data_IF_206363557797
#
_entry.id   IF_206363557797
#
_cell.length_a   1.000
_cell.length_b   1.000
_cell.length_c   1.000
_cell.angle_alpha   90.00
_cell.angle_beta   90.00
_cell.angle_gamma   90.00
#
_symmetry.space_group_name_H-M   'P 1'
#
loop_
_entity.id
_entity.type
_entity.pdbx_description
1 polymer ?
#
# COMPACT_ATOMS: atom_id res chain seq x y z
N UNK A 1 13.64 -3.28 -20.59
CA UNK A 1 13.84 -2.99 -18.98
C UNK A 1 14.59 -1.48 -18.91
N UNK A 2 14.24 -0.82 -18.25
CA UNK A 2 13.90 0.48 -17.92
C UNK A 2 15.16 1.01 -16.67
N UNK A 3 16.03 1.71 -16.91
CA UNK A 3 16.88 1.90 -15.69
C UNK A 3 16.80 3.08 -15.37
N UNK A 4 16.53 4.06 -15.69
CA UNK A 4 16.61 5.30 -15.35
C UNK A 4 15.24 5.97 -15.31
N UNK A 5 14.94 7.43 -14.38
CA UNK A 5 14.44 8.11 -13.92
C UNK A 5 13.46 8.34 -15.57
N UNK A 6 14.14 9.07 -16.48
CA UNK A 6 13.40 9.76 -17.22
C UNK A 6 12.69 8.53 -18.40
N UNK A 7 13.53 7.55 -18.40
CA UNK A 7 12.87 6.35 -19.14
C UNK A 7 11.61 5.74 -18.62
N UNK A 8 11.14 5.93 -17.14
CA UNK A 8 10.62 5.95 -16.02
C UNK A 8 9.17 6.62 -16.54
N UNK A 9 9.58 8.32 -16.35
CA UNK A 9 8.37 8.57 -16.49
C UNK A 9 8.21 8.87 -17.69
N UNK A 10 8.72 8.57 -18.81
CA UNK A 10 8.19 8.15 -20.17
C UNK A 10 7.05 7.63 -20.34
N UNK A 11 7.40 6.34 -19.67
CA UNK A 11 5.93 4.86 -19.75
C UNK A 11 5.00 5.68 -18.42
N UNK A 12 5.60 5.98 -17.58
CA UNK A 12 4.51 5.83 -16.37
C UNK A 12 3.79 7.42 -15.70
N UNK A 13 4.52 8.11 -16.46
CA UNK A 13 4.26 9.73 -16.04
C UNK A 13 5.22 10.01 -14.79
N UNK A 14 5.62 11.20 -15.25
CA UNK A 14 5.77 11.52 -13.73
C UNK A 14 5.16 11.44 -12.06
N UNK A 15 5.71 11.74 -11.22
CA UNK A 15 4.99 11.79 -10.11
C UNK A 15 3.66 13.44 -10.26
N UNK A 16 2.88 12.83 -9.08
CA UNK A 16 1.75 14.54 -9.48
C UNK A 16 1.73 14.69 -7.91
N UNK A 17 2.45 16.18 -8.40
CA UNK A 17 2.15 17.57 -7.30
C UNK A 17 0.98 17.21 -6.16
N UNK A 18 0.12 17.23 -6.77
CA UNK A 18 -1.09 17.01 -6.23
C UNK A 18 -1.64 15.83 -5.21
N UNK A 19 -0.92 14.74 -5.21
CA UNK A 19 -0.90 13.68 -4.87
C UNK A 19 0.16 13.93 -3.69
N UNK A 20 1.41 14.40 -4.13
CA UNK A 20 2.80 14.82 -3.23
C UNK A 20 2.21 15.47 -1.97
N UNK A 21 1.52 16.49 -2.20
CA UNK A 21 1.13 17.77 -1.55
C UNK A 21 0.23 17.31 0.04
N UNK A 22 -0.22 15.86 -0.48
CA UNK A 22 -1.44 15.36 0.79
C UNK A 22 -0.88 14.71 1.21
N UNK A 23 0.97 14.81 2.17
CA UNK A 23 1.69 14.07 3.00
C UNK A 23 1.93 15.06 3.95
N UNK A 24 1.64 14.81 5.28
CA UNK A 24 1.66 15.74 6.38
C UNK A 24 3.02 14.85 7.65
N UNK A 25 3.52 16.00 8.10
CA UNK A 25 4.68 14.92 8.68
C UNK A 25 4.10 15.15 10.41
N UNK A 26 3.10 14.62 10.85
CA UNK A 26 2.91 14.68 12.16
C UNK A 26 1.24 13.84 12.17
N UNK A 27 1.14 13.04 13.29
CA UNK A 27 -0.47 12.67 13.12
C UNK A 27 -1.14 13.43 13.97
N UNK A 28 -2.80 14.09 12.51
CA UNK A 28 -3.30 14.84 13.43
C UNK A 28 -4.65 13.90 13.90
N UNK A 29 -6.06 14.28 14.38
CA UNK A 29 -6.54 13.94 15.17
C UNK A 29 -7.44 12.56 14.37
N UNK A 30 -7.25 12.74 13.35
CA UNK A 30 -8.24 11.82 11.77
C UNK A 30 -7.18 10.49 12.00
N UNK A 31 -5.84 11.23 11.36
CA UNK A 31 -4.82 9.82 11.10
C UNK A 31 -4.74 9.24 13.02
N UNK A 32 -4.80 9.57 14.03
CA UNK A 32 -4.67 8.64 15.22
C UNK A 32 -5.88 8.23 15.38
N UNK A 33 -7.29 8.06 15.20
CA UNK A 33 -8.18 7.96 14.97
C UNK A 33 -8.64 6.83 13.96
N UNK A 34 -7.77 6.75 12.73
CA UNK A 34 -7.59 5.49 11.76
C UNK A 34 -6.35 4.26 12.67
N UNK A 35 -5.14 4.91 13.04
CA UNK A 35 -4.31 4.27 13.50
C UNK A 35 -5.17 3.33 14.97
N UNK A 36 -5.66 4.02 15.91
CA UNK A 36 -6.64 3.31 17.03
C UNK A 36 -7.31 2.51 15.91
N UNK A 37 -8.34 2.79 15.30
CA UNK A 37 -8.99 1.57 14.51
C UNK A 37 -8.62 0.24 13.47
N UNK A 38 -7.21 0.28 13.46
CA UNK A 38 -6.78 -0.40 12.42
C UNK A 38 -5.92 -1.82 13.39
N UNK A 39 -6.75 -2.80 13.47
CA UNK A 39 -6.22 -3.77 13.79
C UNK A 39 -4.47 -4.59 13.64
N UNK A 40 -4.63 -4.25 12.54
CA UNK A 40 -3.40 -4.82 11.88
C UNK A 40 -2.77 -3.49 10.64
N UNK A 41 -1.18 -3.22 10.86
CA UNK A 41 -0.66 -3.16 9.28
C UNK A 41 0.42 -3.63 8.87
N UNK A 42 0.98 -3.30 7.38
CA UNK A 42 1.79 -4.04 6.84
C UNK A 42 2.98 -3.32 7.17
N UNK A 43 4.14 -3.77 7.71
CA UNK A 43 5.37 -3.06 7.85
C UNK A 43 6.40 -3.81 7.20
N UNK A 44 7.05 -2.80 6.15
CA UNK A 44 7.88 -2.61 5.53
C UNK A 44 9.21 -2.35 6.53
N UNK A 45 10.78 -3.16 6.73
CA UNK A 45 11.90 -2.68 7.31
C UNK A 45 13.10 -3.70 7.04
N UNK A 46 14.07 -3.23 7.72
CA UNK A 46 15.07 -3.72 7.02
C UNK A 46 15.56 -4.73 8.53
N UNK A 47 16.32 -5.96 8.54
CA UNK A 47 16.24 -6.20 9.62
C UNK A 47 17.25 -6.01 10.35
N UNK A 48 18.02 -6.61 11.43
CA UNK A 48 19.39 -6.79 11.87
C UNK A 48 20.98 -6.96 10.79
N UNK A 49 20.60 -7.35 9.83
CA UNK A 49 21.81 -7.65 8.39
C UNK A 49 21.47 -6.66 7.72
N UNK A 50 20.21 -6.03 7.12
CA UNK A 50 19.66 -4.87 6.51
C UNK A 50 19.52 -5.44 5.84
N UNK A 51 18.67 -7.22 5.62
CA UNK A 51 17.44 -8.06 4.93
C UNK A 51 16.20 -7.30 4.93
N UNK A 52 15.93 -6.45 3.76
CA UNK A 52 14.22 -5.91 3.36
C UNK A 52 13.34 -7.20 3.90
N UNK A 53 12.20 -7.17 4.58
CA UNK A 53 11.27 -7.44 5.33
C UNK A 53 9.61 -6.61 4.89
N UNK A 54 8.93 -7.58 4.78
CA UNK A 54 7.63 -7.09 4.87
C UNK A 54 6.58 -8.16 5.33
N UNK A 55 6.11 -7.91 6.71
CA UNK A 55 5.19 -8.39 6.88
C UNK A 55 3.88 -7.55 7.90
N UNK A 56 2.57 -8.07 8.38
CA UNK A 56 1.80 -8.34 9.20
C UNK A 56 1.94 -7.79 10.66
N UNK A 57 2.01 -6.25 10.90
CA UNK A 57 1.82 -6.45 12.80
C UNK A 57 0.89 -6.27 13.28
N UNK A 58 0.08 -6.21 14.58
CA UNK A 58 -1.02 -5.83 15.06
C UNK A 58 -1.03 -4.64 15.28
N UNK A 59 -2.17 -3.84 16.00
CA UNK A 59 -2.12 -3.06 16.70
C UNK A 59 -1.38 -2.08 16.68
N UNK A 60 -1.20 -0.36 16.26
CA UNK A 60 -0.19 0.28 16.39
C UNK A 60 -1.17 1.61 17.37
N UNK A 61 -0.27 1.82 18.48
CA UNK A 61 -0.79 3.05 19.19
C UNK A 61 -0.23 4.23 18.74
N UNK A 62 -0.72 5.59 18.61
CA UNK A 62 -0.18 6.76 18.50
C UNK A 62 0.07 7.33 20.27
N UNK A 63 1.15 7.66 20.88
CA UNK A 63 1.75 7.96 21.39
C UNK A 63 1.28 9.44 22.08
N UNK A 64 2.13 10.50 21.05
CA UNK A 64 1.98 11.67 20.37
C UNK A 64 1.43 11.41 18.65
N UNK A 65 1.57 13.14 18.44
CA UNK A 65 1.80 13.49 17.01
C UNK A 65 2.68 12.86 16.03
N UNK A 66 4.35 12.93 16.94
CA UNK A 66 5.67 12.53 16.06
C UNK A 66 5.59 10.93 16.26
N UNK A 67 4.98 10.11 17.47
CA UNK A 67 5.59 9.33 17.68
C UNK A 67 4.02 7.94 17.94
N UNK A 68 4.50 7.38 17.40
CA UNK A 68 4.21 5.49 17.46
C UNK A 68 4.86 4.60 18.09
N UNK A 69 3.69 3.91 18.80
CA UNK A 69 4.57 2.03 20.02
C UNK A 69 3.52 1.06 18.85
N UNK A 70 4.94 0.14 19.17
CA UNK A 70 3.88 -1.08 18.47
C UNK A 70 4.79 -2.21 18.83
N UNK A 71 4.34 -3.56 18.82
CA UNK A 71 5.09 -4.93 18.69
C UNK A 71 5.63 -4.87 17.35
N UNK A 72 7.43 -4.50 17.22
CA UNK A 72 8.23 -4.30 16.29
C UNK A 72 9.12 -6.02 16.31
N UNK A 73 8.65 -6.20 15.03
CA UNK A 73 9.55 -8.07 14.70
C UNK A 73 11.16 -7.66 15.48
N UNK A 74 11.55 -8.73 15.48
CA UNK A 74 12.97 -8.76 16.42
C UNK A 74 14.07 -8.31 15.22
N UNK A 75 14.73 -7.40 15.45
CA UNK A 75 16.08 -6.56 14.87
C UNK A 75 15.22 -6.04 13.89
N UNK A 76 13.86 -4.91 14.21
CA UNK A 76 13.41 -3.99 13.23
C UNK A 76 14.14 -3.03 13.67
N UNK A 77 15.38 -2.39 12.49
CA UNK A 77 15.74 -1.04 12.39
C UNK A 77 15.96 0.31 11.58
N UNK A 78 16.50 1.04 11.67
CA UNK A 78 16.01 2.31 10.68
C UNK A 78 14.66 2.48 10.16
N UNK A 79 14.83 3.39 8.72
CA UNK A 79 13.61 3.62 8.13
C UNK A 79 12.34 2.23 8.14
N UNK A 80 11.38 2.64 8.55
CA UNK A 80 9.79 1.63 8.23
C UNK A 80 8.99 2.18 7.88
N UNK A 81 8.34 1.84 6.72
CA UNK A 81 7.08 2.03 6.08
C UNK A 81 5.57 1.22 6.44
N UNK A 82 4.88 1.82 6.77
CA UNK A 82 3.40 1.13 7.57
C UNK A 82 2.47 1.01 5.74
N UNK A 83 1.04 0.43 6.05
CA UNK A 83 0.07 0.42 5.63
C UNK A 83 -0.79 -0.14 6.45
N UNK A 84 -1.65 0.93 7.16
CA UNK A 84 -2.77 0.60 7.65
C UNK A 84 -3.92 -0.30 7.48
N UNK A 85 -3.99 -1.61 7.80
CA UNK A 85 -5.73 -2.25 7.43
C UNK A 85 -6.64 -1.69 8.33
N UNK A 86 -8.09 -1.29 7.16
CA UNK A 86 -9.28 -1.09 8.27
C UNK A 86 -10.26 -1.47 7.53
N UNK A 87 -10.54 -2.39 8.49
CA UNK A 87 -11.47 -3.58 8.32
C UNK A 87 -12.95 -2.93 7.69
N UNK A 88 -13.43 -3.18 6.53
CA UNK A 88 -14.38 -2.91 5.74
C UNK A 88 -14.30 -1.40 5.23
N UNK A 89 -13.36 -0.56 4.62
CA UNK A 89 -12.85 0.29 4.79
C UNK A 89 -11.65 0.20 3.41
N UNK A 90 -12.12 1.31 2.05
CA UNK A 90 -11.23 0.95 0.70
C UNK A 90 -10.39 1.42 1.11
N UNK A 91 -10.12 2.75 1.84
CA UNK A 91 -8.81 3.47 1.67
C UNK A 91 -8.16 3.06 2.91
N UNK A 92 -6.87 3.24 2.48
CA UNK A 92 -5.56 3.25 3.92
C UNK A 92 -4.53 3.82 4.13
N UNK A 93 -4.38 3.77 5.45
CA UNK A 93 -3.42 5.34 5.60
C UNK A 93 -2.03 4.62 5.91
N UNK A 94 -1.29 5.56 5.14
CA UNK A 94 0.31 5.06 4.96
C UNK A 94 1.06 6.33 5.87
N UNK A 95 1.89 5.14 6.58
CA UNK A 95 3.15 6.19 7.54
C UNK A 95 4.39 5.68 7.24
N UNK A 96 5.17 6.56 6.61
CA UNK A 96 6.77 5.96 6.93
C UNK A 96 7.40 6.81 8.23
N UNK A 97 8.31 6.15 8.68
CA UNK A 97 8.96 6.34 9.82
C UNK A 97 10.21 6.06 10.17
N UNK A 98 10.95 6.32 11.62
CA UNK A 98 11.92 5.28 11.62
C UNK A 98 12.07 4.90 13.09
N UNK A 99 12.82 3.51 13.39
CA UNK A 99 12.78 2.91 15.03
C UNK A 99 13.51 3.78 15.25
N UNK A 100 13.83 4.07 16.31
CA UNK A 100 14.17 4.38 18.06
C UNK A 100 13.97 3.50 18.70
N UNK A 101 15.07 3.87 19.59
CA UNK A 101 14.95 2.83 20.79
C UNK A 101 14.08 2.52 21.71
N UNK A 102 13.86 0.44 21.82
CA UNK A 102 13.00 0.22 21.72
C UNK A 102 11.59 -0.14 20.68
N UNK A 103 10.34 -0.05 21.03
CA UNK A 103 9.77 -0.18 20.40
C UNK A 103 8.66 0.79 19.95
N UNK A 104 9.67 2.31 19.50
CA UNK A 104 8.89 3.39 19.49
C UNK A 104 9.18 3.91 18.25
N UNK A 105 8.67 4.45 17.15
CA UNK A 105 8.47 4.85 15.92
C UNK A 105 8.41 6.32 15.59
N UNK A 106 9.21 6.98 15.55
CA UNK A 106 9.36 8.47 15.01
C UNK A 106 8.70 9.03 13.80
N UNK A 107 7.89 9.45 13.19
CA UNK A 107 6.65 9.79 12.58
C UNK A 107 7.84 10.61 11.57
N UNK A 108 7.60 10.46 10.00
CA UNK A 108 7.88 10.93 9.05
C UNK A 108 7.65 11.52 8.07
N UNK A 109 6.39 10.59 7.77
CA UNK A 109 5.13 10.78 6.75
C UNK A 109 4.08 10.34 7.11
N UNK A 110 3.13 11.26 7.14
CA UNK A 110 1.69 10.24 7.10
C UNK A 110 0.91 10.64 5.74
N UNK A 111 0.54 10.30 5.15
CA UNK A 111 -0.82 10.13 3.66
C UNK A 111 -2.11 8.87 3.37
N UNK A 112 -2.92 9.58 3.11
CA UNK A 112 -3.76 8.64 2.79
C UNK A 112 -3.54 7.91 1.51
N UNK A 113 -4.00 6.67 0.76
CA UNK A 113 -3.71 5.64 0.03
C UNK A 113 -5.30 5.59 -1.11
N UNK A 114 -5.15 5.46 -1.86
CA UNK A 114 -6.60 5.43 -2.47
C UNK A 114 -7.05 3.95 -2.46
N UNK A 115 -7.96 3.59 -2.49
CA UNK A 115 -8.25 2.33 -2.34
C UNK A 115 -8.77 1.10 -3.30
N UNK A 116 -8.12 1.35 -4.39
CA UNK A 116 -8.21 0.99 -5.46
C UNK A 116 -7.72 -0.47 -5.63
N UNK A 117 -6.57 -1.09 -4.77
CA UNK A 117 -5.97 -2.22 -4.57
C UNK A 117 -6.87 -2.86 -3.82
N UNK A 118 -7.24 -2.51 -2.73
CA UNK A 118 -8.71 -3.24 -1.77
C UNK A 118 -9.30 -3.43 -2.46
N UNK A 119 -9.92 -2.52 -3.50
CA UNK A 119 -11.12 -3.16 -4.08
C UNK A 119 -11.11 -3.79 -5.13
N UNK A 120 -10.06 -4.31 -5.85
CA UNK A 120 -9.79 -4.93 -7.24
C UNK A 120 -9.75 -6.06 -6.31
N UNK A 121 -8.37 -6.51 -5.28
CA UNK A 121 -8.58 -7.86 -4.63
C UNK A 121 -9.78 -8.03 -3.84
N UNK A 122 -11.06 -7.70 -3.68
CA UNK A 122 -11.87 -8.08 -2.51
C UNK A 122 -11.46 -8.48 -1.43
N UNK A 123 -10.40 -7.86 -0.82
CA UNK A 123 -9.91 -7.88 0.25
C UNK A 123 -11.02 -8.14 1.60
N UNK A 124 -12.14 -7.42 1.56
CA UNK A 124 -12.98 -7.73 2.30
C UNK A 124 -14.19 -8.39 2.52
N UNK A 125 -14.29 -8.21 0.61
CA UNK A 125 -15.57 -9.64 0.52
C UNK A 125 -14.71 -10.48 -0.47
N UNK A 126 -13.57 -11.59 -0.06
CA UNK A 126 -13.18 -12.36 -0.45
C UNK A 126 -13.87 -13.80 -1.13
N UNK A 127 -13.72 -14.72 -2.12
CA UNK A 127 -14.26 -15.56 -2.40
C UNK A 127 -13.23 -16.52 -1.64
N UNK A 128 -14.10 -17.64 -1.17
CA UNK A 128 -13.54 -18.79 -0.32
C UNK A 128 -12.41 -19.12 -1.18
N UNK A 129 -10.90 -19.62 -0.59
CA UNK A 129 -9.98 -19.91 -1.53
C UNK A 129 -9.85 -21.76 -1.96
N UNK A 130 -10.35 -22.18 -3.00
CA UNK A 130 -9.84 -23.57 -2.59
C UNK A 130 -8.74 -24.35 -1.28
N UNK A 131 -8.92 -25.88 -0.87
CA UNK A 131 -8.35 -26.14 -0.32
C UNK A 131 -6.65 -26.58 -1.28
N UNK A 132 -5.52 -26.42 -0.80
CA UNK A 132 -4.52 -27.19 -1.53
C UNK A 132 -4.35 -25.65 -2.87
N UNK A 133 -4.86 -25.10 -2.72
CA UNK A 133 -4.38 -23.87 -3.96
C UNK A 133 -2.97 -23.26 -3.55
N UNK A 134 -2.43 -23.14 -4.79
CA UNK A 134 -0.96 -22.54 -5.25
C UNK A 134 -1.04 -21.30 -4.18
N UNK A 135 -0.33 -20.91 -3.68
CA UNK A 135 -0.38 -19.61 -2.46
C UNK A 135 -0.56 -18.63 -2.83
N UNK A 136 0.23 -17.81 -3.86
CA UNK A 136 0.88 -16.97 -5.00
C UNK A 136 -0.80 -17.00 -5.81
N UNK A 137 -0.33 -18.14 -6.35
CA UNK A 137 -1.48 -18.22 -7.68
C UNK A 137 -3.20 -17.75 -6.90
N UNK A 138 -3.42 -17.95 -5.79
CA UNK A 138 -4.55 -17.55 -4.88
C UNK A 138 -4.32 -16.44 -3.91
N UNK A 139 -3.37 -15.59 -4.28
CA UNK A 139 -3.30 -14.21 -3.52
C UNK A 139 -3.74 -13.39 -4.26
N UNK A 140 -5.21 -12.41 -4.01
CA UNK A 140 -5.24 -11.42 -4.44
C UNK A 140 -4.57 -10.16 -4.10
N UNK A 141 -4.08 -10.03 -3.18
CA UNK A 141 -3.08 -8.75 -2.58
C UNK A 141 -1.91 -9.29 -2.39
N UNK A 142 -0.83 -7.66 -2.43
CA UNK A 142 0.83 -8.30 -1.98
C UNK A 142 0.78 -6.76 -1.54
N UNK A 143 2.01 -6.89 -0.12
CA UNK A 143 2.69 -5.68 0.25
C UNK A 143 3.85 -5.74 -0.81
N UNK A 144 4.60 -4.73 -1.22
CA UNK A 144 5.74 -4.42 -1.38
C UNK A 144 6.73 -3.46 -0.88
N UNK A 145 7.52 -3.80 0.22
CA UNK A 145 8.78 -2.74 0.30
C UNK A 145 9.84 -2.54 -0.51
N UNK A 146 10.31 -1.11 -0.86
CA UNK A 146 11.25 -1.16 -1.09
C UNK A 146 11.68 0.33 -0.28
N UNK A 147 13.14 0.85 -0.71
CA UNK A 147 13.81 1.79 -0.43
C UNK A 147 14.21 3.00 -1.10
N UNK A 148 14.43 4.18 -0.96
CA UNK A 148 15.10 5.24 -1.79
C UNK A 148 16.49 5.20 -2.04
N UNK A 149 17.28 5.47 -2.22
CA UNK A 149 18.91 6.09 -2.07
C UNK A 149 19.30 6.61 -0.81
N UNK A 150 18.41 7.75 -0.19
CA UNK A 150 18.71 7.57 1.18
C UNK A 150 18.49 6.59 2.38
N UNK A 151 17.91 5.38 1.54
CA UNK A 151 17.54 4.59 2.73
C UNK A 151 16.21 4.51 3.37
N UNK A 152 15.21 5.43 3.03
CA UNK A 152 14.25 5.49 3.40
C UNK A 152 12.56 4.18 2.81
N UNK A 153 12.25 4.06 3.58
CA UNK A 153 11.23 2.82 3.46
C UNK A 153 9.95 3.18 2.65
N UNK A 154 9.37 2.40 1.65
CA UNK A 154 8.54 2.78 1.05
C UNK A 154 7.62 1.19 1.16
N UNK A 155 6.30 1.09 1.59
CA UNK A 155 5.39 -0.52 1.35
C UNK A 155 4.33 0.02 0.83
N UNK A 156 4.75 -0.06 -0.52
CA UNK A 156 3.41 -0.20 -1.34
C UNK A 156 2.57 -1.29 -1.87
N UNK A 157 0.85 -1.16 -1.00
CA UNK A 157 0.11 -2.52 -1.34
C UNK A 157 -0.36 -2.34 -3.24
N UNK A 158 -0.25 -3.87 -3.28
CA UNK A 158 -0.50 -4.06 -4.70
C UNK A 158 -2.35 -5.06 -4.82
N UNK A 159 -3.35 -4.61 -4.91
CA UNK A 159 -4.43 -5.94 -5.27
C UNK A 159 -5.36 -6.03 -6.27
N UNK A 160 -5.43 -6.99 -7.00
CA UNK A 160 -6.21 -7.17 -8.07
C UNK A 160 -6.61 -8.44 -7.90
N UNK A 161 -7.89 -9.67 -8.96
CA UNK A 161 -7.99 -10.76 -9.09
C UNK A 161 -6.72 -11.79 -8.96
N UNK A 162 -7.11 -12.85 -8.18
CA UNK A 162 -5.75 -14.01 -7.80
C UNK A 162 -5.13 -14.18 -9.23
N UNK A 163 -3.89 -14.35 -9.25
CA UNK A 163 -3.04 -14.78 -10.02
C UNK A 163 -2.45 -13.38 -10.87
N UNK A 164 -2.53 -12.26 -10.59
CA UNK A 164 -2.29 -10.87 -10.73
C UNK A 164 -0.23 -10.98 -10.48
N UNK A 165 0.41 -11.70 -9.66
CA UNK A 165 1.51 -11.89 -9.72
C UNK A 165 1.78 -13.27 -10.50
N UNK A 166 2.55 -12.79 -11.68
CA UNK A 166 2.78 -13.91 -12.46
C UNK A 166 4.14 -14.87 -12.02
N UNK A 167 4.38 -16.19 -12.22
CA UNK A 167 5.59 -16.54 -12.74
C UNK A 167 5.80 -17.24 -13.86
N UNK A 168 6.93 -16.37 -13.81
CA UNK A 168 7.94 -16.24 -15.27
C UNK A 168 8.55 -17.43 -15.21
N UNK A 169 9.23 -18.06 -14.55
CA UNK A 169 10.60 -19.07 -14.16
C UNK A 169 10.12 -19.45 -12.81
N UNK A 170 11.07 -20.60 -12.28
CA UNK A 170 11.28 -21.11 -11.00
C UNK A 170 11.65 -20.21 -9.99
N UNK A 171 12.31 -18.94 -10.58
CA UNK A 171 13.25 -17.42 -9.43
C UNK A 171 12.50 -16.09 -10.12
N UNK A 172 11.65 -15.96 -11.30
CA UNK A 172 11.34 -14.87 -11.72
C UNK A 172 9.62 -14.21 -11.60
N UNK A 173 9.32 -13.33 -10.67
CA UNK A 173 8.32 -13.04 -10.54
C UNK A 173 8.00 -11.67 -11.71
N UNK A 174 6.56 -11.69 -11.97
CA UNK A 174 6.00 -10.30 -12.79
C UNK A 174 4.64 -9.78 -12.06
N UNK A 175 4.97 -8.51 -11.60
CA UNK A 175 4.33 -7.78 -10.87
C UNK A 175 3.28 -6.50 -11.64
N UNK A 176 1.91 -6.85 -12.16
CA UNK A 176 1.89 -5.55 -13.49
C UNK A 176 1.81 -4.22 -12.50
N UNK A 177 2.14 -2.83 -12.97
CA UNK A 177 1.94 -1.74 -12.12
C UNK A 177 0.15 -1.72 -12.91
N UNK A 178 -0.59 -1.78 -11.72
CA UNK A 178 -2.07 -0.93 -12.71
C UNK A 178 -2.30 0.52 -11.93
N UNK A 179 -3.23 1.17 -12.93
CA UNK A 179 -3.10 2.14 -12.70
C UNK A 179 -3.98 2.62 -11.30
N UNK A 180 -2.91 3.05 -10.54
CA UNK A 180 -3.06 3.96 -8.95
C UNK A 180 -3.28 5.38 -8.90
N UNK A 181 -2.47 5.93 -8.08
CA UNK A 181 -2.55 7.33 -7.64
C UNK A 181 -1.33 8.36 -8.60
N UNK A 182 -0.58 7.54 -9.05
CA UNK A 182 0.51 8.26 -9.97
C UNK A 182 1.50 8.56 -8.90
N UNK A 183 2.09 7.77 -7.60
CA UNK A 183 3.23 8.16 -6.98
C UNK A 183 4.41 7.22 -6.96
N UNK A 184 4.42 6.11 -7.97
CA UNK A 184 5.31 5.12 -8.47
C UNK A 184 6.56 5.17 -8.02
N UNK A 185 6.52 5.42 -6.10
CA UNK A 185 7.81 5.02 -5.35
C UNK A 185 8.51 4.12 -5.33
N UNK A 186 7.91 2.76 -5.75
CA UNK A 186 8.70 1.62 -5.65
C UNK A 186 9.36 1.81 -6.59
N UNK A 187 8.95 2.21 -7.88
CA UNK A 187 9.36 1.94 -9.24
C UNK A 187 11.00 3.58 -9.04
N UNK A 188 10.90 4.61 -8.94
CA UNK A 188 11.73 5.30 -8.50
C UNK A 188 13.19 4.99 -7.28
N UNK A 189 12.18 4.07 -6.11
CA UNK A 189 13.32 3.31 -4.98
C UNK A 189 14.01 1.91 -6.07
N UNK A 190 13.47 1.34 -6.97
CA UNK A 190 13.95 0.23 -7.24
C UNK A 190 14.93 0.45 -7.98
N UNK A 191 15.25 1.83 -9.07
CA UNK A 191 16.13 2.54 -9.60
C UNK A 191 17.43 2.55 -8.80
N UNK A 192 17.35 2.98 -7.85
CA UNK A 192 18.21 3.39 -6.96
C UNK A 192 18.70 2.54 -5.85
N UNK A 193 17.68 1.13 -5.52
CA UNK A 193 18.16 0.10 -4.94
C UNK A 193 17.00 -1.11 -5.06
N UNK A 194 17.50 -2.06 -6.08
CA UNK A 194 16.92 -3.01 -6.23
C UNK A 194 16.06 -3.67 -5.65
N UNK A 195 16.83 -3.97 -4.11
CA UNK A 195 16.06 -4.74 -2.94
C UNK A 195 15.07 -4.91 -2.73
N UNK A 196 13.99 -5.58 -2.87
CA UNK A 196 12.63 -5.64 -2.68
C UNK A 196 12.41 -6.55 -1.65
N UNK A 197 11.40 -6.70 -0.50
CA UNK A 197 10.66 -7.60 -0.06
C UNK A 197 9.19 -7.36 -0.37
N UNK A 198 8.69 -8.76 -0.39
CA UNK A 198 6.61 -8.70 -1.13
C UNK A 198 6.44 -9.99 0.12
N UNK A 199 5.35 -9.58 0.66
CA UNK A 199 4.51 -10.32 1.18
C UNK A 199 3.08 -10.42 0.60
N UNK A 200 2.72 -11.82 0.41
CA UNK A 200 1.68 -12.13 -0.02
C UNK A 200 0.51 -12.69 0.47
N UNK A 201 -1.28 -12.51 0.62
CA UNK A 201 -1.98 -12.51 1.58
C UNK A 201 -2.71 -12.97 0.77
N UNK A 202 -3.46 -13.99 1.18
CA UNK A 202 -4.90 -14.67 0.65
C UNK A 202 -6.30 -14.62 2.42
N UNK A 203 -6.87 -13.94 1.80
CA UNK A 203 -7.90 -13.67 2.77
C UNK A 203 -8.50 -14.62 3.15
N UNK A 204 -8.50 -14.54 4.73
CA UNK A 204 -9.25 -15.76 5.63
C UNK A 204 -8.22 -17.03 5.93
N UNK A 205 -7.00 -16.71 5.53
CA UNK A 205 -5.43 -17.51 6.25
C UNK A 205 -4.97 -16.93 6.96
N UNK A 206 -4.71 -17.75 7.96
CA UNK A 206 -3.32 -17.26 8.86
C UNK A 206 -2.07 -17.37 8.68
N UNK A 207 -1.37 -17.92 6.97
CA UNK A 207 -0.23 -17.46 6.90
C UNK A 207 -0.11 -16.54 5.58
N UNK A 208 1.55 -16.13 5.31
CA UNK A 208 1.91 -15.28 4.43
C UNK A 208 2.99 -15.68 3.64
N UNK A 209 2.74 -15.41 2.38
CA UNK A 209 3.89 -15.53 1.62
C UNK A 209 4.68 -14.75 1.65
N UNK A 210 6.02 -15.08 2.05
CA UNK A 210 7.22 -13.74 2.05
C UNK A 210 8.11 -13.98 0.77
N UNK A 211 8.37 -13.23 0.49
CA UNK A 211 9.34 -13.22 -0.83
C UNK A 211 10.40 -12.24 -1.55
N UNK A 212 11.25 -12.22 -0.86
CA UNK A 212 12.33 -11.52 -1.16
C UNK A 212 13.52 -11.69 -1.92
N UNK A 213 13.83 -10.76 -2.77
CA UNK A 213 14.57 -10.77 -3.71
C UNK A 213 15.13 -9.24 -4.23
N UNK A 214 15.64 -9.01 -5.81
CA UNK A 214 15.91 -8.27 -6.57
C UNK A 214 14.73 -7.59 -7.39
N UNK A 215 14.19 -6.72 -7.84
CA UNK A 215 13.21 -5.77 -8.34
C UNK A 215 13.93 -4.81 -10.26
N UNK A 216 13.69 -4.97 -11.03
CA UNK A 216 13.83 -4.39 -11.89
C UNK A 216 12.43 -3.64 -13.02
N UNK A 217 12.72 -2.92 -13.56
CA UNK A 217 11.53 -2.27 -14.12
C UNK A 217 11.12 -2.94 -15.91
N UNK A 218 10.60 -3.40 -16.24
CA UNK A 218 10.29 -3.65 -17.54
C UNK A 218 9.05 -2.95 -18.18
N UNK A 219 9.07 -2.89 -19.55
CA UNK A 219 7.68 -2.08 -20.19
C UNK A 219 7.85 -3.03 -21.56
N UNK A 220 8.07 -4.21 -21.47
CA UNK A 220 8.47 -5.11 -22.80
C UNK A 220 6.86 -5.28 -23.08
N UNK A 221 6.02 -5.08 -24.27
CA UNK A 221 5.23 -4.93 -24.92
C UNK A 221 4.61 -6.35 -24.87
N UNK A 222 5.53 -7.55 -24.94
CA UNK A 222 4.92 -8.86 -25.40
C UNK A 222 4.64 -9.88 -23.87
N UNK A 223 5.51 -9.01 -23.15
CA UNK A 223 5.14 -9.76 -21.73
C UNK A 223 3.81 -9.05 -21.16
N UNK A 224 3.95 -7.41 -21.24
CA UNK A 224 2.79 -6.64 -20.69
C UNK A 224 1.63 -7.71 -21.47
N UNK A 225 1.19 -7.77 -22.12
CA UNK A 225 -0.01 -8.17 -23.11
C UNK A 225 0.08 -9.47 -22.39
N UNK A 226 0.59 -10.01 -21.70
CA UNK A 226 -0.23 -11.13 -21.15
C UNK A 226 -1.12 -10.94 -20.04
N UNK A 227 -0.83 -9.63 -19.19
CA UNK A 227 -1.23 -9.19 -18.09
C UNK A 227 -2.61 -8.35 -18.21
N UNK A 228 -3.13 -8.62 -18.82
CA UNK A 228 -4.62 -7.40 -18.94
C UNK A 228 -5.52 -7.76 -18.08
N UNK A 229 -5.99 -7.02 -17.67
CA UNK A 229 -7.51 -6.84 -17.46
C UNK A 229 -8.32 -6.17 -18.40
N UNK A 230 -9.58 -6.70 -18.67
CA UNK A 230 -10.13 -6.63 -19.97
C UNK A 230 -9.62 -6.55 -20.81
N UNK A 231 -9.53 -4.66 -21.22
CA UNK A 231 -9.10 -4.50 -22.70
C UNK A 231 -7.89 -3.88 -22.10
N UNK A 232 -7.32 -3.16 -20.69
CA UNK A 232 -6.33 -2.89 -20.22
C UNK A 232 -5.07 -3.41 -20.20
N UNK A 233 -3.92 -2.81 -20.76
CA UNK A 233 -2.53 -3.40 -21.03
C UNK A 233 -1.45 -2.69 -19.82
N UNK A 234 -1.00 -3.22 -18.89
CA UNK A 234 -0.69 -1.96 -17.73
C UNK A 234 0.92 -1.93 -18.61
N UNK A 235 1.38 -0.70 -18.40
CA UNK A 235 2.25 0.09 -19.14
C UNK A 235 3.79 -0.45 -18.53
N UNK A 236 3.52 -0.81 -17.20
CA UNK A 236 4.90 -1.08 -16.86
C UNK A 236 5.03 -2.81 -15.76
N UNK A 237 5.93 -3.72 -15.68
CA UNK A 237 5.53 -4.44 -14.38
C UNK A 237 6.91 -4.30 -13.45
N UNK A 238 6.97 -4.83 -12.67
CA UNK A 238 7.91 -5.17 -11.65
C UNK A 238 8.52 -6.66 -11.98
N UNK A 239 9.94 -7.00 -12.54
CA UNK A 239 10.44 -8.35 -12.45
C UNK A 239 11.07 -8.65 -11.05
N UNK A 240 10.55 -9.12 -9.95
CA UNK A 240 10.92 -9.79 -9.33
C UNK A 240 12.06 -11.10 -9.34
N UNK A 241 13.05 -10.78 -9.32
CA UNK A 241 13.99 -12.51 -9.02
C UNK A 241 14.56 -12.76 -8.17
N UNK A 242 13.54 -14.04 -7.54
CA UNK A 242 13.73 -14.52 -6.26
C UNK A 242 14.97 -14.74 -5.68
N UNK A 243 15.19 -14.54 -4.73
CA UNK A 243 16.24 -15.43 -3.79
C UNK A 243 15.61 -16.11 -2.68
N UNK A 244 14.74 -15.89 -2.28
CA UNK A 244 14.12 -16.54 -0.69
C UNK A 244 12.54 -16.82 -0.91
N UNK A 245 11.98 -17.46 -0.44
CA UNK A 245 10.25 -17.76 -0.47
C UNK A 245 10.12 -18.24 0.81
N UNK A 246 9.27 -17.92 1.96
CA UNK A 246 8.73 -18.77 2.70
C UNK A 246 7.03 -18.70 3.14
N UNK A 247 6.53 -19.77 3.92
CA UNK A 247 5.13 -19.68 4.25
C UNK A 247 5.40 -19.14 5.53
N UNK A 248 4.99 -18.64 6.21
CA UNK A 248 4.67 -18.26 7.65
C UNK A 248 3.81 -17.44 8.14
N UNK A 249 2.96 -18.43 8.99
CA UNK A 249 1.96 -18.01 10.08
C UNK A 249 2.06 -17.06 10.60
N UNK A 250 1.23 -16.32 10.67
CA UNK A 250 1.03 -14.58 11.32
C UNK A 250 -0.42 -14.65 12.13
N UNK A 251 0.65 -14.19 13.63
CA UNK A 251 -0.93 -13.90 14.70
C UNK A 251 -1.91 -13.28 14.50
N UNK A 252 -1.53 -12.13 13.74
CA UNK A 252 -2.51 -10.94 13.39
C UNK A 252 -3.53 -11.11 12.50
N UNK A 253 -3.16 -12.48 11.50
CA UNK A 253 -4.54 -12.55 10.04
C UNK A 253 -5.34 -12.95 10.92
N UNK A 254 -5.63 -13.93 12.05
CA UNK A 254 -6.96 -14.25 12.41
C UNK A 254 -8.16 -13.32 13.97
N UNK A 255 -6.91 -12.36 13.64
CA UNK A 255 -7.52 -10.81 14.66
C UNK A 255 -7.83 -10.32 13.42
N UNK A 256 -7.27 -10.19 12.16
CA UNK A 256 -8.04 -8.83 10.85
C UNK A 256 -9.09 -9.72 10.07
N UNK A 257 -9.14 -11.16 10.42
CA UNK A 257 -10.32 -11.84 9.63
C UNK A 257 -11.57 -11.87 10.64
N UNK A 258 -11.34 -11.20 11.91
CA UNK A 258 -12.55 -11.89 13.06
C UNK A 258 -13.19 -10.05 12.85
N UNK A 259 -12.05 -9.22 12.80
CA UNK A 259 -12.53 -7.86 12.62
C UNK A 259 -12.96 -7.30 11.30
N UNK A 260 -12.83 -8.14 10.08
CA UNK A 260 -13.72 -7.83 9.16
C UNK A 260 -15.37 -7.27 9.03
N UNK A 261 -15.94 -7.85 9.78
CA UNK A 261 -17.32 -8.32 9.88
C UNK A 261 -17.92 -7.04 11.01
N UNK A 262 -16.65 -6.17 11.54
CA UNK A 262 -17.24 -5.08 12.82
C UNK A 262 -16.94 -3.89 11.67
N UNK A 263 -18.05 -3.00 12.32
CA UNK A 263 -18.43 -1.71 11.78
C UNK A 263 -17.71 -0.97 12.67
N UNK A 264 -16.57 -0.04 12.18
CA UNK A 264 -15.43 0.83 12.63
C UNK A 264 -16.22 2.26 13.09
N UNK A 265 -17.08 2.31 14.01
CA UNK A 265 -17.41 3.39 14.48
C UNK A 265 -16.04 5.01 14.67
N UNK A 266 -16.34 6.67 14.64
CA UNK A 266 -15.56 7.02 14.80
C UNK A 266 -14.41 7.38 14.07
N UNK A 267 -14.25 6.49 12.64
CA UNK A 267 -13.22 6.82 12.12
C UNK A 267 -13.96 7.85 10.81
N UNK A 268 -12.42 8.96 10.39
CA UNK A 268 -13.22 9.68 10.08
C UNK A 268 -12.83 9.49 8.40
N UNK A 269 -13.80 9.66 7.73
CA UNK A 269 -13.66 9.59 5.72
C UNK A 269 -12.45 9.76 5.62
N UNK A 270 -11.82 9.07 4.87
CA UNK A 270 -10.11 9.00 5.10
C UNK A 270 -10.01 9.86 3.49
N UNK A 271 -10.90 9.96 2.22
CA UNK A 271 -10.93 11.56 1.32
C UNK A 271 -11.08 12.50 1.61
N UNK A 272 -11.98 12.60 3.10
CA UNK A 272 -11.78 13.56 3.77
C UNK A 272 -10.97 14.35 3.94
N UNK A 273 -10.44 13.42 5.06
CA UNK A 273 -9.09 13.17 5.57
C UNK A 273 -7.84 13.82 4.57
N UNK A 274 -7.79 13.76 3.25
CA UNK A 274 -6.72 13.37 2.24
C UNK A 274 -7.22 15.02 1.75
N UNK A 275 -8.21 15.42 1.81
CA UNK A 275 -8.51 17.20 1.28
C UNK A 275 -7.83 17.99 2.44
N UNK A 276 -8.22 17.42 3.87
CA UNK A 276 -7.51 18.18 4.73
C UNK A 276 -6.30 18.23 4.72
N UNK A 277 -5.50 17.04 4.98
CA UNK A 277 -3.89 16.97 4.70
C UNK A 277 -3.62 17.61 3.77
N UNK A 278 -4.32 17.94 2.19
CA UNK A 278 -3.70 18.80 1.06
C UNK A 278 -3.62 19.92 1.20
N UNK A 279 -5.45 20.56 2.24
CA UNK A 279 -5.34 21.98 2.41
C UNK A 279 -4.64 22.08 3.26
N UNK A 280 -3.95 21.47 4.92
CA UNK A 280 -2.74 22.18 5.45
C UNK A 280 -1.49 22.56 4.87
N UNK A 281 -1.33 21.90 4.04
CA UNK A 281 0.23 21.97 2.85
C UNK A 281 0.18 23.47 2.33
N UNK A 282 -1.05 24.03 1.94
CA UNK A 282 -0.99 25.81 1.61
C UNK A 282 -0.54 26.04 1.87
N UNK A 283 -0.17 27.47 1.63
CA UNK A 283 0.20 28.70 2.15
C UNK A 283 -0.34 29.61 2.14
N UNK A 284 -0.10 30.77 3.38
CA UNK A 284 -1.23 31.72 3.20
C UNK A 284 -2.66 32.23 3.67
N UNK A 285 -3.49 32.61 2.28
CA UNK A 285 -4.65 33.10 2.62
C UNK A 285 -5.33 31.83 1.41
N UNK A 286 -4.93 30.99 0.63
CA UNK A 286 -5.29 29.71 0.28
C UNK A 286 -5.31 28.56 1.30
N UNK A 287 -4.19 28.55 2.73
CA UNK A 287 -4.62 27.25 3.66
C UNK A 287 -6.08 27.47 4.55
N UNK A 288 -6.56 29.26 4.76
CA UNK A 288 -7.65 29.33 5.56
C UNK A 288 -8.85 28.93 4.18
N UNK A 289 -8.75 29.40 3.24
CA UNK A 289 -9.97 29.18 2.07
C UNK A 289 -9.88 27.58 2.09
N UNK A 290 -8.88 26.69 2.01
CA UNK A 290 -9.04 25.36 1.65
C UNK A 290 -9.55 24.42 2.71
N UNK A 291 -9.22 24.94 4.19
CA UNK A 291 -9.72 24.54 5.53
C UNK A 291 -11.29 24.85 5.62
N UNK A 292 -11.67 26.04 5.25
CA UNK A 292 -13.38 26.68 5.48
C UNK A 292 -13.85 25.74 4.24
N UNK A 293 -13.82 25.45 2.85
CA UNK A 293 -14.08 24.05 2.19
C UNK A 293 -14.27 23.02 2.45
N UNK A 294 -13.47 22.52 2.80
CA UNK A 294 -13.31 20.87 3.63
C UNK A 294 -13.97 20.74 4.44
N UNK A 295 -13.93 22.05 5.72
CA UNK A 295 -14.76 22.29 6.66
C UNK A 295 -16.31 22.06 6.40
N UNK A 296 -17.19 22.15 5.29
CA UNK A 296 -18.47 22.83 4.89
C UNK A 296 -18.66 21.36 3.83
N UNK A 297 -18.00 20.72 3.52
CA UNK A 297 -17.75 19.20 2.47
C UNK A 297 -18.92 18.43 3.52
N UNK A 298 -20.14 17.78 3.26
CA UNK A 298 -20.67 16.52 3.98
C UNK A 298 -20.07 15.33 4.20
N UNK A 299 -20.15 14.66 4.74
CA UNK A 299 -19.12 12.79 4.65
C UNK A 299 -20.25 12.38 3.33
N UNK A 300 -21.17 12.63 3.36
CA UNK A 300 -22.40 11.80 2.65
C UNK A 300 -21.66 12.55 1.12
N UNK A 301 -21.56 13.48 0.82
CA UNK A 301 -21.33 13.97 -0.42
C UNK A 301 -20.41 13.89 -1.64
N UNK A 302 -19.24 13.59 -0.53
CA UNK A 302 -17.56 13.76 -0.56
C UNK A 302 -17.30 12.28 -0.67
N UNK A 303 -18.19 11.06 -0.34
CA UNK A 303 -18.27 9.86 -0.48
C UNK A 303 -19.04 9.24 -1.59
N UNK A 304 -19.97 9.99 -1.78
CA UNK A 304 -20.84 9.09 -2.83
C UNK A 304 -20.13 9.95 -4.00
N UNK A 305 -19.50 11.26 -4.51
CA UNK A 305 -18.47 11.64 -5.38
C UNK A 305 -17.31 10.43 -5.42
N UNK A 306 -16.98 10.40 -5.40
CA UNK A 306 -15.61 8.80 -4.92
C UNK A 306 -15.95 7.74 -5.32
N UNK A 307 -16.70 7.32 -4.45
CA UNK A 307 -17.47 5.87 -4.85
C UNK A 307 -18.14 5.71 -6.52
N UNK A 308 -18.40 7.23 -7.09
CA UNK A 308 -18.86 6.50 -8.27
C UNK A 308 -17.18 7.44 -9.48
N UNK A 309 -16.52 7.78 -8.42
CA UNK A 309 -15.13 7.87 -9.23
C UNK A 309 -14.34 6.75 -9.39
N UNK A 310 -14.65 5.90 -8.50
CA UNK A 310 -13.59 4.53 -8.23
C UNK A 310 -14.56 3.72 -9.18
N UNK A 311 -15.75 3.71 -8.83
CA UNK A 311 -17.17 2.76 -9.47
C UNK A 311 -16.26 2.83 -11.60
N UNK A 312 -16.19 4.25 -12.04
CA UNK A 312 -15.79 4.45 -13.34
C UNK A 312 -14.84 4.24 -13.86
N UNK A 313 -13.45 4.31 -12.77
CA UNK A 313 -12.22 4.11 -12.85
C UNK A 313 -12.07 2.70 -13.05
N UNK A 314 -12.87 1.60 -11.92
CA UNK A 314 -12.81 -0.09 -12.64
C UNK A 314 -13.87 -0.32 -13.70
N UNK A 315 -14.55 0.35 -13.59
CA UNK A 315 -15.08 -0.16 -15.30
C UNK A 315 -14.15 0.10 -16.34
N UNK A 316 -13.65 1.45 -16.32
CA UNK A 316 -12.25 2.09 -17.40
C UNK A 316 -11.78 0.73 -17.54
N UNK A 317 -10.71 0.61 -16.54
CA UNK A 317 -9.97 -0.77 -16.35
C UNK A 317 -10.20 -2.30 -17.09
N UNK A 318 -11.89 -2.23 -16.93
CA UNK A 318 -12.26 -3.66 -17.37
C UNK A 318 -12.65 -4.59 -16.06
N UNK A 319 -12.81 -4.22 -14.79
CA UNK A 319 -13.42 -4.62 -13.59
C UNK A 319 -14.92 -4.82 -13.53
N UNK A 320 -15.16 -5.87 -12.87
CA UNK A 320 -17.30 -6.03 -12.81
C UNK A 320 -16.92 -4.74 -11.89
N UNK A 321 -18.27 -3.94 -11.98
CA UNK A 321 -18.81 -3.26 -11.00
C UNK A 321 -19.84 -3.24 -10.78
N UNK A 322 -19.90 -4.75 -10.00
CA UNK A 322 -20.97 -4.85 -9.24
C UNK A 322 -20.62 -4.24 -7.71
#
# INVERSE_FOLDING_TARGET
MIGDVAGLEAVVGAPRAAVLGKTIHALDDGSRRVLAASPAAWLGYRDGTGTPRTTLVGAVHAESPTRIRLELPPGAVGSVSFVFLLPGVRETLRLNGVVRAGDAVEVREVFVHCGRCVLRSKLWEPEPTPPGADFLAASPFVAISSWDADGNADTSPRGDEPGFVRVLDEHTLAVPDRRGNGRTDTFHNVLACDRVSLAALIPGRDELLHVDGTASITDDADLLRTMPVGRSVPHAALIVRVRHTEIRRNAVLPLLWRARSSTVDGVPDLMRLAVAHAASNQRGALRAVGRGLAGALSDGLVRRGMDAAYRRSLRDEGYSSE
#
